data_IF_184775322636
#
_entry.id   IF_184775322636
#
_cell.length_a   1.000
_cell.length_b   1.000
_cell.length_c   1.000
_cell.angle_alpha   90.00
_cell.angle_beta   90.00
_cell.angle_gamma   90.00
#
_symmetry.space_group_name_H-M   'P 1'
#
loop_
_entity.id
_entity.type
_entity.pdbx_description
1 polymer ?
#
# COMPACT_ATOMS: atom_id res chain seq x y z
N UNK A 1 21.20 17.64 8.52
CA UNK A 1 22.45 16.67 7.94
C UNK A 1 22.06 16.90 6.28
N UNK A 2 23.60 17.51 5.68
CA UNK A 2 23.95 18.35 4.30
C UNK A 2 23.60 17.35 3.14
N UNK A 3 23.26 15.50 3.19
CA UNK A 3 23.53 14.69 2.85
C UNK A 3 22.63 14.00 1.74
N UNK A 4 22.42 13.14 1.36
CA UNK A 4 21.25 12.22 0.60
C UNK A 4 21.52 10.94 1.68
N UNK A 5 20.05 11.15 1.72
CA UNK A 5 19.33 9.66 2.54
C UNK A 5 18.39 8.83 1.67
N UNK A 6 19.44 7.72 1.68
CA UNK A 6 18.27 6.97 0.99
C UNK A 6 16.98 6.25 1.73
N UNK A 7 16.05 6.27 1.85
CA UNK A 7 14.96 5.64 3.04
C UNK A 7 14.02 4.47 2.06
N UNK A 8 13.96 2.90 2.73
CA UNK A 8 13.35 2.02 2.57
C UNK A 8 12.20 1.94 3.76
N UNK A 9 10.95 2.27 3.21
CA UNK A 9 10.20 1.93 4.26
C UNK A 9 8.35 1.44 3.70
N UNK A 10 7.60 0.92 4.42
CA UNK A 10 6.66 0.53 4.28
C UNK A 10 6.00 1.03 4.58
N UNK A 11 6.15 2.36 5.81
CA UNK A 11 4.88 3.33 5.92
C UNK A 11 5.01 4.60 5.61
N UNK A 12 3.68 4.57 4.97
CA UNK A 12 3.35 5.23 4.15
C UNK A 12 3.90 6.81 4.25
N UNK A 13 3.21 7.23 5.42
CA UNK A 13 3.21 8.51 5.80
C UNK A 13 4.91 8.89 6.02
N UNK A 14 5.54 8.37 6.35
CA UNK A 14 7.03 8.47 6.90
C UNK A 14 7.65 8.72 5.26
N UNK A 15 7.29 8.35 4.13
CA UNK A 15 7.70 8.18 3.39
C UNK A 15 7.08 9.57 2.31
N UNK A 16 5.72 9.85 2.38
CA UNK A 16 4.91 10.89 2.25
C UNK A 16 5.56 12.24 2.79
N UNK A 17 6.34 12.41 3.89
CA UNK A 17 6.68 13.47 4.49
C UNK A 17 8.26 14.27 4.18
N UNK A 18 8.90 12.82 3.94
CA UNK A 18 10.23 13.30 4.06
C UNK A 18 10.95 12.81 2.53
N UNK A 19 10.19 12.21 1.31
CA UNK A 19 10.66 11.98 0.61
C UNK A 19 10.89 12.84 -0.68
N UNK A 20 11.43 14.24 -1.13
CA UNK A 20 11.51 14.82 -2.15
C UNK A 20 11.50 14.54 -3.61
N UNK A 21 11.70 13.34 -3.76
CA UNK A 21 12.11 12.62 -5.23
C UNK A 21 11.68 11.01 -4.88
N UNK A 22 11.04 10.63 -5.59
CA UNK A 22 10.43 9.14 -5.71
C UNK A 22 11.07 8.79 -7.53
N UNK A 23 12.04 7.63 -6.91
CA UNK A 23 12.46 6.92 -8.20
C UNK A 23 11.83 5.44 -8.12
N UNK A 24 11.30 4.83 -9.50
CA UNK A 24 10.62 3.74 -9.84
C UNK A 24 11.55 2.76 -10.13
N UNK A 25 11.89 1.64 -9.88
CA UNK A 25 12.70 0.72 -10.54
C UNK A 25 11.84 -0.41 -11.20
N UNK A 26 11.56 -0.20 -12.92
CA UNK A 26 10.65 -1.49 -13.13
C UNK A 26 11.15 -2.08 -14.68
N UNK A 27 11.28 -3.41 -14.37
CA UNK A 27 12.33 -4.24 -15.38
C UNK A 27 13.75 -3.52 -15.25
N UNK A 28 14.50 -2.99 -14.84
CA UNK A 28 15.86 -2.90 -14.66
C UNK A 28 16.03 -1.57 -15.18
N UNK A 29 14.72 -0.55 -15.39
CA UNK A 29 14.88 0.67 -15.86
C UNK A 29 14.26 1.93 -14.82
N UNK A 30 15.31 2.40 -14.51
CA UNK A 30 14.83 3.50 -13.49
C UNK A 30 14.25 5.03 -13.85
N UNK A 31 13.24 5.01 -13.72
CA UNK A 31 12.71 6.43 -13.79
C UNK A 31 12.01 7.27 -12.21
N UNK A 32 12.49 8.21 -13.00
CA UNK A 32 11.75 9.35 -11.47
C UNK A 32 10.54 9.48 -11.89
N UNK A 33 9.47 9.91 -10.95
CA UNK A 33 8.51 10.07 -10.76
C UNK A 33 8.44 11.51 -10.16
N UNK A 34 6.85 12.37 -11.04
CA UNK A 34 7.25 14.16 -10.73
C UNK A 34 5.77 14.30 -10.11
N UNK A 35 6.14 13.74 -8.73
CA UNK A 35 4.72 14.22 -8.33
C UNK A 35 4.92 13.66 -6.65
N UNK A 36 3.72 13.64 -5.71
CA UNK A 36 3.66 13.39 -4.02
C UNK A 36 3.93 11.50 -4.19
N UNK A 37 4.17 11.11 -3.24
CA UNK A 37 4.08 9.35 -2.88
C UNK A 37 2.54 9.21 -3.46
N UNK A 38 1.83 9.98 -3.33
CA UNK A 38 -0.19 9.68 -2.98
C UNK A 38 -0.32 9.63 -4.42
N UNK A 39 0.15 10.83 -5.46
CA UNK A 39 0.16 10.72 -6.94
C UNK A 39 0.39 9.61 -7.40
N UNK A 40 1.71 8.92 -6.91
CA UNK A 40 2.21 8.04 -7.80
C UNK A 40 1.51 6.36 -7.35
N UNK A 41 1.18 6.58 -6.10
CA UNK A 41 0.13 5.34 -6.12
C UNK A 41 -1.41 5.07 -7.02
N UNK A 42 -1.60 6.64 -6.96
CA UNK A 42 -2.95 6.43 -7.77
C UNK A 42 -2.49 6.30 -9.04
N UNK A 43 -1.33 6.90 -9.37
CA UNK A 43 -1.44 6.75 -11.13
C UNK A 43 -0.73 4.73 -11.28
N UNK A 44 0.08 4.27 -10.24
CA UNK A 44 0.16 2.77 -10.56
C UNK A 44 -1.07 2.40 -10.45
N UNK A 45 -2.12 2.46 -9.45
CA UNK A 45 -3.58 2.01 -9.55
C UNK A 45 -4.16 1.62 -10.73
N UNK A 46 -4.07 3.23 -11.26
CA UNK A 46 -4.64 3.08 -12.82
C UNK A 46 -3.99 2.74 -13.47
N UNK A 47 -2.84 2.44 -13.97
CA UNK A 47 -2.30 1.44 -14.88
C UNK A 47 -2.37 0.32 -14.48
N UNK A 48 -2.73 -0.51 -13.40
CA UNK A 48 -3.24 -1.63 -12.77
C UNK A 48 -4.69 -1.89 -13.53
N UNK A 49 -5.21 -0.81 -13.36
CA UNK A 49 -6.88 -1.09 -14.28
C UNK A 49 -7.09 -0.87 -15.37
N UNK A 50 -6.11 -0.17 -16.56
CA UNK A 50 -5.92 -0.36 -17.62
C UNK A 50 -5.41 -1.44 -18.12
N UNK A 51 -4.12 -2.16 -17.81
CA UNK A 51 -3.86 -3.12 -18.07
C UNK A 51 -4.97 -4.71 -17.65
N UNK A 52 -5.90 -4.08 -17.01
CA UNK A 52 -6.87 -5.37 -16.40
C UNK A 52 -7.85 -5.64 -18.23
N UNK A 53 -8.07 -3.99 -18.51
CA UNK A 53 -9.37 -3.98 -19.42
C UNK A 53 -8.52 -4.26 -20.97
N UNK A 54 -7.53 -3.98 -21.24
CA UNK A 54 -6.82 -4.39 -22.25
C UNK A 54 -6.61 -5.50 -22.77
N UNK A 55 -6.14 -6.31 -22.19
CA UNK A 55 -5.58 -7.94 -21.80
C UNK A 55 -6.20 -8.55 -21.57
N UNK A 56 -7.46 -8.99 -22.47
CA UNK A 56 -7.72 -10.53 -22.87
C UNK A 56 -6.51 -11.08 -23.38
N UNK A 57 -5.65 -11.90 -22.32
CA UNK A 57 -4.34 -12.37 -23.31
C UNK A 57 -4.97 -13.22 -24.19
N UNK A 58 -3.99 -13.71 -24.96
CA UNK A 58 -4.11 -14.38 -26.64
C UNK A 58 -3.91 -15.34 -25.47
N UNK A 59 -4.73 -16.59 -26.05
CA UNK A 59 -4.72 -18.48 -25.15
C UNK A 59 -3.46 -18.94 -25.51
N UNK A 60 -2.83 -18.90 -24.40
CA UNK A 60 -1.56 -19.49 -23.98
C UNK A 60 -1.06 -20.23 -22.87
N UNK A 61 -2.28 -21.25 -23.09
CA UNK A 61 -1.32 -22.37 -22.51
C UNK A 61 -1.84 -22.41 -20.86
N UNK A 62 -2.28 -21.74 -20.03
CA UNK A 62 -2.86 -21.79 -18.41
C UNK A 62 -3.98 -22.74 -19.21
N UNK A 63 -4.09 -24.11 -18.36
CA UNK A 63 -4.61 -25.23 -18.43
C UNK A 63 -5.77 -25.43 -18.02
N UNK A 64 -6.19 -23.92 -17.55
CA UNK A 64 -7.55 -23.11 -16.72
C UNK A 64 -8.60 -23.26 -17.79
N UNK A 65 -9.78 -23.57 -17.78
CA UNK A 65 -10.99 -23.30 -17.97
C UNK A 65 -11.55 -22.20 -18.08
N UNK A 66 -12.45 -21.33 -19.21
CA UNK A 66 -12.79 -19.41 -18.86
C UNK A 66 -13.53 -19.56 -17.58
N UNK A 67 -13.84 -20.38 -17.06
CA UNK A 67 -14.64 -20.38 -15.20
C UNK A 67 -14.01 -20.37 -14.13
N UNK A 68 -12.78 -21.15 -14.61
CA UNK A 68 -11.63 -20.90 -13.32
C UNK A 68 -10.91 -19.39 -13.51
N UNK A 69 -10.79 -19.32 -14.63
CA UNK A 69 -10.04 -17.89 -14.96
C UNK A 69 -10.93 -16.89 -14.47
N UNK A 70 -12.34 -17.37 -14.35
CA UNK A 70 -13.11 -16.11 -14.25
C UNK A 70 -13.81 -16.04 -12.84
N UNK A 71 -13.58 -17.09 -12.17
CA UNK A 71 -13.77 -17.16 -10.61
C UNK A 71 -12.29 -16.55 -9.79
N UNK A 72 -11.11 -16.58 -10.60
CA UNK A 72 -9.53 -15.96 -9.90
C UNK A 72 -9.71 -14.67 -10.20
N UNK A 73 -10.08 -14.05 -11.20
CA UNK A 73 -10.33 -12.59 -11.72
C UNK A 73 -11.41 -12.26 -10.62
N UNK A 74 -12.53 -12.89 -9.98
CA UNK A 74 -13.45 -12.65 -9.00
C UNK A 74 -13.08 -12.50 -7.58
N UNK A 75 -12.00 -13.23 -7.24
CA UNK A 75 -11.85 -13.03 -6.27
C UNK A 75 -9.94 -12.04 -6.11
N UNK A 76 -9.11 -12.00 -7.15
CA UNK A 76 -8.44 -10.62 -7.35
C UNK A 76 -9.39 -9.72 -6.68
N UNK A 77 -10.31 -9.59 -7.51
CA UNK A 77 -11.13 -8.13 -7.07
C UNK A 77 -11.74 -8.07 -5.67
N UNK A 78 -11.83 -9.39 -5.31
CA UNK A 78 -12.40 -9.20 -3.95
C UNK A 78 -11.19 -8.67 -2.85
N UNK A 79 -10.02 -9.47 -3.19
CA UNK A 79 -9.05 -9.15 -2.78
C UNK A 79 -8.23 -7.19 -2.96
N UNK A 80 -7.99 -6.92 -3.98
CA UNK A 80 -8.05 -5.22 -3.81
C UNK A 80 -9.13 -4.87 -3.25
N UNK A 81 -10.57 -5.11 -3.20
CA UNK A 81 -11.11 -4.12 -2.27
C UNK A 81 -11.22 -4.28 -0.64
N UNK A 82 -10.70 -5.26 -0.30
CA UNK A 82 -10.29 -5.21 0.93
C UNK A 82 -9.62 -4.42 1.38
N UNK A 83 -7.80 -4.18 0.19
CA UNK A 83 -7.11 -3.58 0.68
C UNK A 83 -6.97 -2.41 0.37
N UNK A 84 -8.49 -1.59 -0.40
CA UNK A 84 -8.12 -0.70 -0.09
C UNK A 84 -9.43 -0.07 1.37
N UNK A 85 -10.07 -1.22 1.75
CA UNK A 85 -10.74 -0.74 3.32
C UNK A 85 -9.67 -0.65 4.17
N UNK A 86 -8.51 -1.68 4.19
CA UNK A 86 -7.40 -1.60 5.10
C UNK A 86 -6.59 -0.22 4.92
N UNK A 87 -6.66 0.31 3.36
CA UNK A 87 -5.66 1.64 3.34
C UNK A 87 -6.70 2.70 3.93
N UNK A 88 -8.09 2.25 3.89
CA UNK A 88 -9.06 3.79 4.23
C UNK A 88 -8.59 3.67 6.21
N UNK A 89 -8.43 2.56 6.43
CA UNK A 89 -8.70 2.32 7.87
C UNK A 89 -6.89 2.98 8.33
N UNK A 90 -5.71 2.77 7.60
CA UNK A 90 -4.53 2.94 7.90
C UNK A 90 -4.58 4.24 7.97
N UNK A 91 -5.29 5.07 6.63
CA UNK A 91 -5.12 6.95 6.89
C UNK A 91 -6.27 7.49 7.94
N UNK A 92 -7.14 6.51 8.86
CA UNK A 92 -7.77 7.91 9.63
C UNK A 92 -6.44 6.82 10.61
N UNK A 93 -6.03 5.87 11.34
CA UNK A 93 -5.07 5.85 12.15
C UNK A 93 -3.83 6.75 11.87
N UNK A 94 -3.18 6.76 11.21
CA UNK A 94 -1.98 7.46 11.19
C UNK A 94 -2.73 9.08 10.97
N UNK A 95 -3.51 9.30 10.76
CA UNK A 95 -4.20 11.14 11.05
C UNK A 95 -4.14 10.91 12.50
N UNK A 96 -4.93 9.95 12.94
CA UNK A 96 -5.00 10.45 14.68
C UNK A 96 -3.69 10.08 15.41
N UNK A 97 -2.52 9.32 15.30
CA UNK A 97 -1.64 9.33 15.50
C UNK A 97 -0.65 10.40 15.54
N UNK A 98 -0.95 11.07 14.38
CA UNK A 98 0.20 12.89 13.80
C UNK A 98 -0.93 13.61 15.09
N UNK A 99 -2.07 13.54 14.94
CA UNK A 99 -2.63 14.62 15.65
C UNK A 99 -1.81 15.02 17.53
N UNK A 100 -1.94 13.36 17.96
CA UNK A 100 -1.55 12.96 19.24
C UNK A 100 0.02 13.65 19.29
N UNK A 101 0.72 13.02 18.35
CA UNK A 101 2.28 13.05 18.33
C UNK A 101 2.37 15.23 18.38
N UNK A 102 1.59 16.06 17.44
CA UNK A 102 1.53 16.95 17.52
C UNK A 102 1.09 17.54 18.84
N UNK A 103 0.33 17.28 19.64
CA UNK A 103 -0.40 17.41 20.84
C UNK A 103 1.18 17.34 21.65
N UNK A 104 2.20 16.33 21.79
CA UNK A 104 3.24 16.23 22.48
C UNK A 104 4.21 16.95 21.99
N UNK A 105 4.15 17.42 21.01
CA UNK A 105 5.64 18.36 20.70
C UNK A 105 4.86 19.85 20.88
N UNK A 106 3.63 20.32 21.10
CA UNK A 106 3.54 21.69 21.52
C UNK A 106 3.64 21.39 23.01
N UNK A 107 3.06 20.31 23.24
CA UNK A 107 2.90 20.49 25.05
C UNK A 107 4.10 19.51 25.73
N UNK A 108 5.01 19.34 25.68
CA UNK A 108 6.28 19.06 26.11
C UNK A 108 6.54 18.53 27.72
N UNK A 109 5.84 19.47 28.38
CA UNK A 109 6.24 18.56 30.05
C UNK A 109 4.58 18.48 30.29
N UNK A 110 3.59 18.16 29.33
CA UNK A 110 2.20 17.75 29.47
C UNK A 110 2.66 16.41 29.45
N UNK A 111 2.39 15.29 30.55
CA UNK A 111 2.31 14.32 30.19
C UNK A 111 0.67 13.57 30.60
N UNK A 112 0.68 12.79 29.30
CA UNK A 112 -0.87 12.76 29.24
C UNK A 112 -1.42 11.44 29.18
N UNK A 113 -1.22 9.78 30.16
CA UNK A 113 -0.97 8.44 30.12
C UNK A 113 -1.86 7.85 29.12
N UNK A 114 -3.31 8.65 28.87
CA UNK A 114 -4.00 8.41 28.15
C UNK A 114 -4.16 8.59 26.26
N UNK A 115 -2.93 9.48 26.02
CA UNK A 115 -2.47 9.84 24.68
C UNK A 115 -1.78 8.58 24.48
N UNK A 116 -0.61 8.42 25.27
CA UNK A 116 0.76 7.35 25.85
C UNK A 116 -0.05 6.09 25.13
N UNK A 117 -1.36 5.63 25.83
CA UNK A 117 -1.49 4.26 25.98
C UNK A 117 -2.31 4.29 24.62
N UNK A 118 -2.90 5.61 24.18
CA UNK A 118 -3.91 5.36 22.65
C UNK A 118 -2.66 5.23 21.71
N UNK A 119 -1.71 5.72 21.85
CA UNK A 119 0.02 5.78 21.00
C UNK A 119 -0.07 4.35 20.32
N UNK A 120 0.42 3.45 21.94
CA UNK A 120 0.55 2.29 22.18
C UNK A 120 -0.48 1.07 20.87
N UNK A 121 -2.02 1.61 21.38
CA UNK A 121 -3.01 1.08 20.88
C UNK A 121 -2.81 1.11 19.21
N UNK A 122 -3.13 2.23 19.22
CA UNK A 122 -2.92 2.35 17.37
C UNK A 122 -1.65 1.77 16.32
N UNK A 123 -0.53 1.14 16.97
CA UNK A 123 0.54 1.19 16.98
C UNK A 123 0.45 -0.27 16.44
N UNK A 124 0.27 -1.18 17.64
CA UNK A 124 -0.86 -2.60 17.17
C UNK A 124 -1.58 -2.72 16.48
N UNK A 125 -2.62 -1.39 16.45
CA UNK A 125 -3.66 -1.65 15.00
C UNK A 125 -3.22 -1.58 13.27
N UNK A 126 -2.19 -1.08 13.41
CA UNK A 126 -1.71 -0.59 12.41
C UNK A 126 -0.74 -1.75 11.87
N UNK A 127 0.49 -2.70 12.74
CA UNK A 127 0.77 -3.84 12.90
C UNK A 127 -0.11 -4.69 11.96
N UNK A 128 -1.33 -4.58 12.70
CA UNK A 128 -2.36 -5.64 12.37
C UNK A 128 -3.06 -5.72 10.79
N UNK A 129 -3.69 -4.68 10.65
CA UNK A 129 -3.76 -4.09 9.24
C UNK A 129 -2.88 -4.28 8.15
N UNK A 130 -1.71 -4.34 8.52
CA UNK A 130 -0.40 -4.42 7.62
C UNK A 130 -0.13 -5.70 7.28
N UNK A 131 -0.57 -6.63 8.85
CA UNK A 131 -0.53 -7.89 8.14
C UNK A 131 -1.55 -8.63 7.19
N UNK A 132 -2.97 -8.17 7.30
CA UNK A 132 -3.68 -8.35 6.75
C UNK A 132 -3.58 -8.31 5.29
N UNK A 133 -3.19 -6.92 5.26
CA UNK A 133 -2.81 -6.01 3.76
C UNK A 133 -1.88 -6.83 3.26
N UNK A 134 -0.43 -7.44 3.49
CA UNK A 134 0.33 -8.89 3.19
C UNK A 134 -0.52 -9.62 2.54
N UNK A 135 -0.95 -10.66 4.08
CA UNK A 135 -2.14 -11.62 3.46
C UNK A 135 -2.76 -11.32 2.08
N UNK A 136 -3.56 -10.12 1.94
CA UNK A 136 -4.06 -10.23 0.53
C UNK A 136 -3.62 -10.09 -0.39
N UNK A 137 -2.34 -9.06 -0.65
CA UNK A 137 -1.31 -9.29 -1.59
C UNK A 137 -0.67 -10.65 -2.06
N UNK A 138 -0.26 -11.59 -1.05
CA UNK A 138 0.13 -12.73 -1.35
C UNK A 138 -0.98 -13.73 -1.96
N UNK A 139 -2.43 -13.33 -1.42
CA UNK A 139 -3.00 -14.13 -2.37
C UNK A 139 -3.66 -13.49 -3.76
N UNK A 140 -3.38 -12.68 -4.19
CA UNK A 140 -3.38 -12.26 -5.58
C UNK A 140 -2.18 -12.40 -5.93
N UNK A 141 -0.99 -12.59 -5.31
CA UNK A 141 -0.05 -12.99 -6.15
C UNK A 141 -0.19 -14.40 -6.94
N UNK A 142 -0.38 -15.12 -6.29
CA UNK A 142 -0.70 -16.75 -6.21
C UNK A 142 -1.69 -16.71 -7.12
N UNK A 143 -3.00 -15.83 -7.31
CA UNK A 143 -4.07 -16.30 -8.00
C UNK A 143 -3.40 -15.88 -9.64
N UNK A 144 -2.71 -14.14 -9.88
CA UNK A 144 -2.01 -14.09 -10.86
C UNK A 144 -0.82 -15.26 -11.39
N UNK A 145 -0.01 -15.64 -10.47
CA UNK A 145 1.20 -16.55 -11.21
C UNK A 145 0.15 -18.27 -11.59
N UNK A 146 -1.07 -18.45 -11.29
CA UNK A 146 -1.46 -19.20 -12.04
C UNK A 146 -2.56 -18.82 -12.87
N UNK A 147 -3.08 -17.55 -13.15
CA UNK A 147 -3.09 -17.46 -14.51
C UNK A 147 -2.32 -16.96 -15.19
N UNK A 148 -1.34 -17.25 -15.44
CA UNK A 148 -0.33 -16.91 -16.45
C UNK A 148 0.28 -18.30 -16.28
N UNK A 149 0.19 -19.04 -16.07
CA UNK A 149 0.69 -20.69 -16.43
C UNK A 149 2.02 -21.22 -15.73
#
# INVERSE_FOLDING_TARGET
YTGTVIVISHARTFVDTLVDKIFEVRAGVLRRFMGTYEEYVDDLTSLMEVDLEEEAPPDRGSGLSQEERAEHQTRIKEHQRSQERLNKQVKLLDHEKSNILAYFFDNPTDYSPTKSQRLGEIDEQLADLEKRWLKDQEFIDELRARLLG
#
